data_IF_783362224490
#
_entry.id   IF_783362224490
#
_cell.length_a   1.000
_cell.length_b   1.000
_cell.length_c   1.000
_cell.angle_alpha   90.00
_cell.angle_beta   90.00
_cell.angle_gamma   90.00
#
_symmetry.space_group_name_H-M   'P 1'
#
loop_
_entity.id
_entity.type
_entity.pdbx_description
1 polymer ?
#
# COMPACT_ATOMS: atom_id res chain seq x y z
N UNK A 1 -23.05 46.80 -1.60
CA UNK A 1 -22.28 46.10 -1.59
C UNK A 1 -22.11 44.90 -0.79
N UNK A 2 -22.54 44.61 -0.51
CA UNK A 2 -23.27 43.41 0.23
C UNK A 2 -22.91 41.64 -0.88
N UNK A 3 -23.36 41.58 -1.89
CA UNK A 3 -22.73 40.38 -2.66
C UNK A 3 -21.40 40.82 -3.53
N UNK A 4 -20.65 42.08 -3.35
CA UNK A 4 -19.34 41.73 -3.77
C UNK A 4 -18.41 41.49 -2.56
N UNK A 5 -19.02 42.01 -1.47
CA UNK A 5 -17.88 41.26 -0.69
C UNK A 5 -18.33 39.46 0.01
N UNK A 6 -19.91 39.43 -0.19
CA UNK A 6 -19.70 37.65 0.06
C UNK A 6 -18.49 36.89 -1.04
N UNK A 7 -19.02 37.54 -2.64
CA UNK A 7 -18.49 36.87 -3.65
C UNK A 7 -16.62 36.77 -3.49
N UNK A 8 -16.64 38.02 -2.79
CA UNK A 8 -14.82 38.34 -2.23
C UNK A 8 -14.63 37.47 -1.56
N UNK A 9 -15.04 37.06 -0.28
CA UNK A 9 -14.98 36.44 1.27
C UNK A 9 -14.62 34.68 0.16
N UNK A 10 -15.46 34.80 -0.04
CA UNK A 10 -16.06 33.09 -0.84
C UNK A 10 -14.23 33.40 -1.57
N UNK A 11 -14.19 34.18 -2.78
CA UNK A 11 -12.77 33.69 -3.29
C UNK A 11 -11.45 33.80 -2.72
N UNK A 12 -11.05 34.65 -1.65
CA UNK A 12 -9.94 34.64 -1.04
C UNK A 12 -9.56 32.93 -0.51
N UNK A 13 -11.13 32.36 -0.08
CA UNK A 13 -10.66 31.19 0.86
C UNK A 13 -9.86 29.90 -0.34
N UNK A 14 -10.13 30.07 -1.56
CA UNK A 14 -9.98 28.98 -2.14
C UNK A 14 -8.89 28.46 -2.41
N UNK A 15 -7.91 29.34 -1.86
CA UNK A 15 -6.32 28.85 -1.75
C UNK A 15 -6.14 28.46 -0.91
N UNK A 16 -6.32 28.23 0.72
CA UNK A 16 -6.45 27.65 1.59
C UNK A 16 -7.67 26.59 1.72
N UNK A 17 -8.55 26.63 1.20
CA UNK A 17 -9.05 25.17 0.94
C UNK A 17 -8.64 24.47 0.28
N UNK A 18 -7.79 24.46 -1.02
CA UNK A 18 -7.39 23.73 -1.92
C UNK A 18 -6.00 22.50 -0.71
N UNK A 19 -5.11 23.79 -0.32
CA UNK A 19 -3.88 23.14 0.60
C UNK A 19 -4.67 22.17 1.61
N UNK A 20 -5.66 22.66 2.60
CA UNK A 20 -6.38 21.30 3.39
C UNK A 20 -7.09 20.29 3.41
N UNK A 21 -7.70 20.40 1.51
CA UNK A 21 -7.74 19.44 1.11
C UNK A 21 -7.08 18.24 0.93
N UNK A 22 -6.29 18.75 -0.45
CA UNK A 22 -4.77 18.26 -0.41
C UNK A 22 -3.83 17.56 0.69
N UNK A 23 -3.64 18.17 1.77
CA UNK A 23 -3.39 17.65 3.48
C UNK A 23 -3.51 16.66 3.60
N UNK A 24 -5.15 17.35 4.12
CA UNK A 24 -6.00 15.93 4.13
C UNK A 24 -6.31 14.52 2.97
N UNK A 25 -5.87 14.97 2.04
CA UNK A 25 -5.77 13.52 1.42
C UNK A 25 -4.54 13.19 1.12
N UNK A 26 -3.23 13.39 1.43
CA UNK A 26 -2.22 13.17 1.39
C UNK A 26 -2.11 12.17 2.78
N UNK A 27 -2.93 12.83 4.03
CA UNK A 27 -2.57 12.09 5.54
C UNK A 27 -4.14 10.54 4.85
N UNK A 28 -5.08 10.81 4.39
CA UNK A 28 -6.20 9.54 4.04
C UNK A 28 -5.37 8.44 3.54
N UNK A 29 -4.65 9.06 2.02
CA UNK A 29 -3.53 8.36 1.22
C UNK A 29 -2.96 7.64 2.60
N UNK A 30 -1.29 8.63 3.27
CA UNK A 30 -1.10 7.91 4.23
C UNK A 30 -1.65 6.48 5.07
N UNK A 31 -2.35 6.91 5.70
CA UNK A 31 -3.14 6.68 6.54
C UNK A 31 -3.96 4.86 5.95
N UNK A 32 -3.91 4.95 4.29
CA UNK A 32 -4.79 3.91 3.82
C UNK A 32 -4.27 2.72 4.27
N UNK A 33 -4.88 1.55 4.28
CA UNK A 33 -4.35 0.03 5.06
C UNK A 33 -3.17 -0.69 4.25
N UNK A 34 -3.48 -0.06 2.46
CA UNK A 34 -3.43 -1.24 1.40
C UNK A 34 -2.00 -1.55 1.28
N UNK A 35 -0.85 -0.58 2.12
CA UNK A 35 0.58 -0.58 2.21
C UNK A 35 1.18 -1.83 3.29
N UNK A 36 0.04 -2.29 4.18
CA UNK A 36 -0.10 -3.90 4.89
C UNK A 36 0.50 -5.08 4.64
N UNK A 37 -0.21 -5.24 3.09
CA UNK A 37 -0.23 -6.91 2.44
C UNK A 37 1.43 -6.82 1.82
N UNK A 38 2.23 -5.97 1.20
CA UNK A 38 3.35 -5.32 0.46
C UNK A 38 4.33 -5.84 1.44
N UNK A 39 4.43 -4.95 2.87
CA UNK A 39 5.70 -5.32 3.87
C UNK A 39 5.57 -6.45 4.30
N UNK A 40 4.38 -7.05 4.76
CA UNK A 40 4.52 -8.38 5.19
C UNK A 40 4.75 -9.65 4.43
N UNK A 41 4.27 -9.22 2.77
CA UNK A 41 4.98 -10.54 2.01
C UNK A 41 6.64 -10.03 1.48
N UNK A 42 7.26 -8.62 1.98
CA UNK A 42 8.58 -8.54 2.02
C UNK A 42 9.09 -8.86 2.94
N UNK A 43 8.94 -8.91 4.05
CA UNK A 43 9.35 -8.97 5.30
C UNK A 43 9.59 -10.91 5.71
N UNK A 44 8.41 -11.30 5.15
CA UNK A 44 8.81 -12.70 4.91
C UNK A 44 9.43 -13.46 3.92
N UNK A 45 9.99 -12.26 3.22
CA UNK A 45 10.68 -13.26 2.02
C UNK A 45 11.99 -13.92 2.03
N UNK A 46 12.39 -13.34 3.18
CA UNK A 46 13.69 -13.78 3.51
C UNK A 46 13.75 -15.11 4.15
N UNK A 47 12.95 -15.03 4.69
CA UNK A 47 12.54 -16.28 6.29
C UNK A 47 12.06 -17.36 5.47
N UNK A 48 11.43 -17.20 4.39
CA UNK A 48 10.38 -18.13 3.52
C UNK A 48 10.90 -19.51 2.95
N UNK A 49 12.60 -19.63 3.27
CA UNK A 49 13.00 -20.87 3.08
C UNK A 49 14.31 -21.08 4.07
N UNK A 50 14.07 -20.58 5.18
CA UNK A 50 14.50 -20.82 6.40
C UNK A 50 14.64 -22.26 7.34
N UNK A 51 13.57 -22.58 6.72
CA UNK A 51 12.89 -24.02 7.57
C UNK A 51 13.47 -25.18 6.06
N UNK A 52 13.11 -24.65 5.27
CA UNK A 52 13.87 -25.79 3.62
C UNK A 52 14.17 -25.04 2.50
N UNK A 53 15.76 -24.96 2.08
CA UNK A 53 15.75 -24.99 1.07
C UNK A 53 14.55 -25.27 0.04
N UNK A 54 14.74 -23.86 -1.36
CA UNK A 54 14.15 -24.00 -2.10
C UNK A 54 14.17 -25.61 -3.26
N UNK A 55 12.63 -26.63 -3.31
CA UNK A 55 12.96 -27.24 -3.89
C UNK A 55 13.73 -27.19 -5.68
N UNK A 56 15.20 -27.91 -5.56
CA UNK A 56 15.62 -26.96 -7.03
C UNK A 56 14.67 -27.43 -8.10
N UNK A 57 14.12 -26.70 -8.96
CA UNK A 57 13.35 -26.97 -10.07
C UNK A 57 14.11 -28.32 -10.86
N UNK A 58 15.25 -29.27 -11.22
CA UNK A 58 15.51 -30.07 -11.81
C UNK A 58 15.10 -31.25 -11.42
N UNK A 59 14.58 -31.37 -9.55
CA UNK A 59 14.60 -32.72 -8.98
C UNK A 59 12.85 -33.46 -9.73
N UNK A 60 13.52 -34.37 -10.32
CA UNK A 60 11.94 -35.36 -10.84
C UNK A 60 11.90 -36.14 -9.46
N UNK A 61 10.23 -36.08 -9.20
CA UNK A 61 10.16 -36.30 -7.84
C UNK A 61 9.82 -38.22 -8.21
N UNK A 62 10.64 -39.07 -7.88
CA UNK A 62 10.97 -40.20 -7.86
C UNK A 62 10.30 -40.79 -5.95
N UNK A 63 9.41 -40.55 -6.15
CA UNK A 63 9.45 -41.59 -5.20
C UNK A 63 7.83 -42.31 -5.13
N UNK A 64 7.88 -43.23 -5.98
CA UNK A 64 6.86 -43.89 -5.63
C UNK A 64 7.19 -45.60 -6.75
N UNK A 65 8.02 -46.07 -6.09
CA UNK A 65 8.63 -47.70 -5.89
C UNK A 65 9.24 -48.40 -4.94
N UNK A 66 8.90 -48.53 -4.04
CA UNK A 66 9.89 -48.95 -3.06
C UNK A 66 8.79 -50.24 -2.29
N UNK A 67 7.69 -51.03 -3.26
CA UNK A 67 6.87 -52.08 -2.35
C UNK A 67 6.89 -53.00 -3.12
N UNK A 68 8.08 -54.10 -3.09
CA UNK A 68 7.67 -55.62 -2.84
C UNK A 68 9.12 -56.35 -2.81
#
# INVERSE_FOLDING_TARGET
>A
MELYSFLRATADSWGLLLMFLMFVGIAFWAFRPGSRKVHDEIASSIFRNEDRPAADPAEPRNSQRTEA
#
